data_IF_349020783767
#
_entry.id   IF_349020783767
#
_cell.length_a   1.000
_cell.length_b   1.000
_cell.length_c   1.000
_cell.angle_alpha   90.00
_cell.angle_beta   90.00
_cell.angle_gamma   90.00
#
_symmetry.space_group_name_H-M   'P 1'
#
loop_
_entity.id
_entity.type
_entity.pdbx_description
1 polymer ?
#
# COMPACT_ATOMS: atom_id res chain seq x y z
N UNK A 1 -50.56 4.90 -39.96
CA UNK A 1 -49.73 4.80 -38.18
C UNK A 1 -48.16 3.96 -38.22
N UNK A 2 -47.24 4.64 -38.95
CA UNK A 2 -46.12 3.76 -38.38
C UNK A 2 -45.19 4.21 -37.51
N UNK A 3 -45.04 3.72 -36.30
CA UNK A 3 -44.28 3.69 -34.76
C UNK A 3 -43.09 3.66 -35.69
N UNK A 4 -42.14 5.00 -35.46
CA UNK A 4 -40.48 4.70 -34.98
C UNK A 4 -40.28 3.87 -34.33
N UNK A 5 -39.35 2.85 -33.62
CA UNK A 5 -38.56 2.53 -32.58
C UNK A 5 -37.48 3.15 -32.60
N UNK A 6 -37.16 4.33 -31.93
CA UNK A 6 -35.27 5.16 -32.01
C UNK A 6 -34.47 4.00 -30.87
N UNK A 7 -33.46 3.07 -31.50
CA UNK A 7 -32.68 2.33 -31.02
C UNK A 7 -31.92 3.32 -30.13
N UNK A 8 -31.74 3.58 -28.78
CA UNK A 8 -30.99 4.42 -28.37
C UNK A 8 -29.60 3.56 -28.19
N UNK A 9 -28.81 3.54 -28.74
CA UNK A 9 -27.01 3.02 -28.34
C UNK A 9 -26.98 3.23 -27.30
N UNK A 10 -26.65 3.19 -25.86
CA UNK A 10 -25.80 3.49 -24.92
C UNK A 10 -24.31 2.86 -25.11
N UNK A 11 -23.40 3.84 -25.70
CA UNK A 11 -22.59 3.59 -25.69
C UNK A 11 -21.34 3.18 -24.45
N UNK A 12 -21.25 2.70 -23.94
CA UNK A 12 -20.32 2.29 -22.42
C UNK A 12 -19.37 2.59 -22.54
N UNK A 13 -18.84 3.84 -22.41
CA UNK A 13 -17.65 4.57 -21.97
C UNK A 13 -17.15 3.69 -20.79
N UNK A 14 -15.84 3.22 -21.43
CA UNK A 14 -15.14 1.87 -21.43
C UNK A 14 -14.21 3.18 -20.54
N UNK A 15 -14.04 2.94 -18.70
CA UNK A 15 -13.12 3.39 -17.61
C UNK A 15 -11.32 3.53 -18.72
N UNK A 16 -10.50 4.50 -18.43
CA UNK A 16 -9.55 3.97 -19.18
C UNK A 16 -8.63 2.52 -18.28
N UNK A 17 -8.04 1.95 -19.60
CA UNK A 17 -7.20 0.70 -18.46
C UNK A 17 -6.37 1.24 -17.89
N UNK A 18 -6.04 0.82 -17.23
CA UNK A 18 -4.71 1.40 -16.00
C UNK A 18 -3.87 0.45 -16.26
N UNK A 19 -2.56 1.47 -16.77
CA UNK A 19 -1.32 0.69 -17.47
C UNK A 19 -0.66 -0.64 -16.81
N UNK A 20 -0.97 -1.61 -17.32
CA UNK A 20 0.08 -2.87 -16.47
C UNK A 20 1.38 -2.62 -15.93
N UNK A 21 1.54 -1.25 -16.35
CA UNK A 21 3.67 -1.14 -15.98
C UNK A 21 3.20 0.49 -15.41
N UNK A 22 3.35 0.84 -14.69
CA UNK A 22 4.00 1.98 -13.62
C UNK A 22 5.11 2.75 -13.92
N UNK A 23 5.42 3.45 -14.32
CA UNK A 23 6.62 4.16 -14.84
C UNK A 23 7.52 4.64 -13.65
N UNK A 24 6.78 4.48 -11.98
CA UNK A 24 7.88 4.59 -11.08
C UNK A 24 7.54 3.16 -10.25
N UNK A 25 6.86 2.44 -10.31
CA UNK A 25 6.22 1.29 -9.42
C UNK A 25 6.42 -0.31 -9.92
N UNK A 26 6.99 0.07 -11.26
CA UNK A 26 6.63 -1.24 -11.76
C UNK A 26 5.44 -1.79 -12.16
N UNK A 27 5.50 -3.23 -12.50
CA UNK A 27 4.23 -4.03 -12.16
C UNK A 27 3.04 -3.49 -11.44
N UNK A 28 2.13 -3.82 -11.87
CA UNK A 28 0.77 -3.52 -10.64
C UNK A 28 -0.07 -4.29 -10.89
N UNK A 29 -0.45 -4.33 -9.77
CA UNK A 29 -2.27 -5.78 -9.41
C UNK A 29 -3.28 -5.16 -9.66
N UNK A 30 -3.94 -5.32 -10.74
CA UNK A 30 -5.03 -5.37 -11.44
C UNK A 30 -6.12 -5.44 -10.59
N UNK A 31 -6.74 -4.21 -11.19
CA UNK A 31 -8.21 -3.81 -10.66
C UNK A 31 -9.41 -4.62 -11.14
N UNK A 32 -9.74 -6.06 -10.61
CA UNK A 32 -10.57 -6.40 -11.24
C UNK A 32 -12.17 -6.19 -10.86
N UNK A 33 -11.87 -4.96 -10.02
CA UNK A 33 -13.49 -4.63 -9.97
C UNK A 33 -12.97 -2.87 -9.17
N UNK A 34 -14.38 -2.62 -9.86
CA UNK A 34 -14.73 -0.96 -8.88
C UNK A 34 -14.60 -1.42 -7.28
N UNK A 35 -13.59 -0.69 -6.68
CA UNK A 35 -12.61 -0.70 -5.59
C UNK A 35 -13.89 0.35 -5.40
N UNK A 36 -15.29 0.27 -4.49
CA UNK A 36 -16.15 1.86 -4.51
C UNK A 36 -15.83 1.33 -2.33
N UNK A 37 -15.01 2.50 -1.90
CA UNK A 37 -15.26 2.89 -0.93
C UNK A 37 -16.28 3.07 -0.14
N UNK A 38 -17.32 2.58 0.84
CA UNK A 38 -18.25 3.15 1.26
C UNK A 38 -18.53 3.44 2.73
N UNK A 39 -17.77 2.93 3.25
CA UNK A 39 -16.94 3.62 4.96
C UNK A 39 -16.28 4.90 4.68
N UNK A 40 -17.24 5.78 4.99
CA UNK A 40 -16.74 7.23 5.19
C UNK A 40 -15.76 7.24 6.57
N UNK A 41 -14.70 7.57 6.28
CA UNK A 41 -13.65 8.23 7.19
C UNK A 41 -13.99 9.54 7.82
N UNK A 42 -13.99 10.09 9.21
CA UNK A 42 -13.29 11.60 9.58
C UNK A 42 -12.47 12.08 8.52
N UNK A 43 -12.26 13.31 8.12
CA UNK A 43 -11.37 13.89 7.72
C UNK A 43 -10.51 14.03 8.42
N UNK A 44 -10.04 14.28 9.79
CA UNK A 44 -9.04 14.19 10.73
C UNK A 44 -9.04 12.62 11.43
N UNK A 45 -8.94 11.46 10.09
CA UNK A 45 -8.93 9.97 10.87
C UNK A 45 -7.66 10.09 11.23
N UNK A 46 -7.24 9.37 12.18
CA UNK A 46 -5.96 9.09 12.27
C UNK A 46 -5.28 7.91 11.50
N UNK A 47 -3.79 8.12 11.14
CA UNK A 47 -3.35 7.21 10.15
C UNK A 47 -1.88 6.58 10.62
N UNK A 48 -1.65 5.11 11.12
CA UNK A 48 -0.53 5.02 11.62
C UNK A 48 -0.18 4.16 10.46
N UNK A 49 1.21 4.70 9.96
CA UNK A 49 2.11 3.82 8.73
C UNK A 49 3.53 3.27 9.76
N UNK A 50 3.08 1.94 9.24
CA UNK A 50 4.47 0.88 9.76
C UNK A 50 5.22 0.56 8.56
N UNK A 51 6.66 0.20 8.50
CA UNK A 51 7.30 -0.73 7.86
C UNK A 51 7.22 -2.11 7.84
N UNK A 52 6.58 -2.80 7.08
CA UNK A 52 6.39 -4.16 6.93
C UNK A 52 7.57 -4.80 7.55
N UNK A 53 7.53 -5.92 8.10
CA UNK A 53 8.98 -7.08 8.52
C UNK A 53 9.58 -6.14 9.58
N UNK A 54 9.43 -5.16 10.33
CA UNK A 54 10.35 -4.45 11.09
C UNK A 54 10.54 -5.12 12.42
N UNK A 55 9.57 -6.45 12.71
CA UNK A 55 9.97 -7.24 13.70
C UNK A 55 9.98 -8.82 13.50
N UNK A 56 10.35 -8.74 12.26
CA UNK A 56 10.40 -10.17 11.83
C UNK A 56 11.76 -10.79 11.36
N UNK A 57 12.93 -9.89 11.27
CA UNK A 57 13.83 -10.26 10.44
C UNK A 57 14.76 -11.16 10.36
N UNK A 58 14.55 -12.21 11.67
CA UNK A 58 15.02 -13.55 11.90
C UNK A 58 14.38 -14.72 11.98
N UNK A 59 12.98 -14.11 11.00
CA UNK A 59 12.24 -15.51 10.69
C UNK A 59 12.17 -15.73 9.50
N UNK A 60 11.83 -17.51 8.96
CA UNK A 60 11.87 -17.55 7.54
C UNK A 60 10.50 -16.77 6.90
N UNK A 61 10.76 -16.22 6.09
CA UNK A 61 9.85 -15.28 4.77
C UNK A 61 9.63 -14.07 5.38
N UNK A 62 10.28 -13.92 6.26
CA UNK A 62 10.22 -12.55 6.51
C UNK A 62 10.88 -10.91 5.97
N UNK A 63 10.46 -10.84 4.44
CA UNK A 63 10.83 -9.84 3.40
C UNK A 63 11.56 -10.45 2.71
N UNK A 64 11.94 -9.78 1.90
CA UNK A 64 12.75 -9.98 0.28
C UNK A 64 14.20 -9.39 0.35
N UNK A 65 14.99 -10.02 0.14
CA UNK A 65 16.51 -9.33 -0.41
C UNK A 65 16.67 -8.30 -1.32
N UNK A 66 16.05 -8.45 -2.17
CA UNK A 66 15.79 -7.88 -3.70
C UNK A 66 16.28 -8.58 -4.18
N UNK A 67 16.59 -8.36 -5.76
CA UNK A 67 16.60 -9.01 -7.27
C UNK A 67 18.25 -8.65 -6.79
N UNK A 68 18.79 -7.58 -7.09
CA UNK A 68 20.02 -7.11 -7.15
C UNK A 68 21.03 -7.47 -6.14
N UNK A 69 20.47 -7.94 -4.63
CA UNK A 69 21.18 -8.91 -4.03
C UNK A 69 21.28 -10.60 -3.97
N UNK A 70 20.03 -10.76 -4.56
CA UNK A 70 19.99 -11.80 -4.58
C UNK A 70 20.23 -12.97 -5.89
N UNK A 71 20.45 -12.21 -7.06
CA UNK A 71 20.78 -12.42 -8.18
C UNK A 71 21.92 -11.76 -8.82
N UNK A 72 21.81 -10.98 -7.85
CA UNK A 72 23.42 -9.95 -9.15
C UNK A 72 24.31 -9.78 -7.86
N UNK A 73 24.84 -10.09 -6.54
CA UNK A 73 25.60 -10.71 -5.64
C UNK A 73 25.60 -9.14 -5.44
N UNK A 74 24.88 -8.44 -5.86
CA UNK A 74 25.09 -6.88 -4.77
C UNK A 74 24.75 -6.82 -3.18
N UNK A 75 25.94 -6.09 -2.58
CA UNK A 75 25.68 -5.56 -1.12
C UNK A 75 24.44 -5.53 -0.29
N UNK A 76 23.83 -5.80 0.44
CA UNK A 76 23.16 -5.54 1.00
C UNK A 76 23.04 -3.77 1.29
N UNK A 77 21.75 -3.41 1.46
CA UNK A 77 21.90 -1.38 2.09
C UNK A 77 22.36 -1.38 3.40
N UNK A 78 21.29 -2.64 4.10
CA UNK A 78 22.14 -2.76 5.46
C UNK A 78 22.26 -3.90 5.77
N UNK A 79 23.66 -4.55 6.20
CA UNK A 79 23.77 -6.12 6.82
C UNK A 79 23.14 -6.66 7.30
N UNK A 80 22.52 -5.75 8.50
CA UNK A 80 21.65 -6.60 9.89
C UNK A 80 20.23 -6.54 9.38
N UNK A 81 19.58 -6.14 8.14
CA UNK A 81 18.76 -5.92 7.71
C UNK A 81 18.58 -6.32 6.00
N UNK A 82 17.13 -7.35 6.06
CA UNK A 82 16.77 -7.06 4.65
C UNK A 82 16.80 -6.24 3.40
N UNK A 83 16.78 -6.03 2.29
CA UNK A 83 16.71 -4.53 1.76
C UNK A 83 15.28 -4.20 1.29
N UNK A 84 14.22 -5.06 1.80
CA UNK A 84 12.95 -4.94 1.74
C UNK A 84 12.87 -3.84 3.08
N UNK A 85 13.21 -4.51 4.52
CA UNK A 85 12.83 -3.36 5.55
C UNK A 85 13.55 -2.53 5.71
N UNK A 86 14.83 -1.94 4.79
CA UNK A 86 15.32 -0.97 4.53
C UNK A 86 14.32 0.12 3.71
N UNK A 87 14.16 -0.60 2.44
CA UNK A 87 13.14 0.59 2.25
C UNK A 87 12.10 1.00 2.67
N UNK A 88 11.16 -0.36 3.26
CA UNK A 88 9.76 -0.15 3.57
C UNK A 88 10.20 1.38 4.92
N UNK A 89 11.07 1.03 5.51
CA UNK A 89 11.53 2.37 6.84
C UNK A 89 11.67 3.57 6.36
N UNK A 90 12.70 3.44 5.15
CA UNK A 90 12.19 4.90 4.56
C UNK A 90 11.69 5.74 3.50
N UNK A 91 10.37 4.67 3.32
CA UNK A 91 9.25 5.23 2.60
C UNK A 91 8.21 5.48 3.69
N UNK A 92 8.05 4.53 4.69
CA UNK A 92 7.39 4.81 5.98
C UNK A 92 8.02 6.21 6.42
N UNK A 93 8.95 6.27 6.74
CA UNK A 93 9.43 7.88 7.49
C UNK A 93 9.07 8.65 6.25
N UNK A 94 9.33 8.57 5.55
CA UNK A 94 9.06 9.51 4.06
C UNK A 94 7.53 10.29 3.50
N UNK A 95 6.94 9.12 3.64
CA UNK A 95 5.31 9.57 3.71
C UNK A 95 4.64 10.32 5.04
N UNK A 96 5.32 9.58 6.18
CA UNK A 96 4.82 10.12 7.59
C UNK A 96 5.20 11.68 7.22
N UNK A 97 6.58 11.69 7.50
CA UNK A 97 7.35 13.57 7.38
C UNK A 97 6.54 14.04 6.49
N UNK A 98 6.15 13.82 4.82
CA UNK A 98 5.16 14.49 3.94
C UNK A 98 4.07 14.45 4.40
N UNK A 99 3.39 14.01 5.06
CA UNK A 99 1.99 13.55 5.23
C UNK A 99 1.76 14.79 6.85
N UNK A 100 2.37 14.82 7.33
CA UNK A 100 2.42 15.84 8.75
C UNK A 100 2.77 17.81 8.28
N UNK A 101 3.74 17.36 7.36
CA UNK A 101 4.07 18.64 6.76
C UNK A 101 2.36 19.17 6.22
N UNK A 102 1.89 18.15 5.05
CA UNK A 102 0.37 18.70 4.81
C UNK A 102 -0.55 18.67 5.71
N UNK A 103 -0.91 18.92 7.16
CA UNK A 103 -1.64 18.96 8.26
C UNK A 103 -2.31 17.32 8.25
N UNK A 104 -2.21 16.63 7.73
CA UNK A 104 -3.15 15.31 8.11
C UNK A 104 -2.51 14.52 8.99
N UNK A 105 -3.10 13.75 10.23
CA UNK A 105 -3.37 13.47 11.24
C UNK A 105 -2.39 12.08 10.92
N UNK A 106 -1.15 11.64 10.61
CA UNK A 106 -0.30 10.46 10.68
C UNK A 106 0.65 10.57 11.24
N UNK A 107 0.93 9.28 12.13
CA UNK A 107 2.13 8.91 12.63
C UNK A 107 2.68 7.54 12.12
N UNK A 108 3.96 7.55 12.17
CA UNK A 108 5.32 6.32 12.33
C UNK A 108 5.17 5.31 13.72
N UNK A 109 5.08 3.87 13.44
CA UNK A 109 5.21 3.53 14.47
C UNK A 109 6.46 2.38 13.98
N UNK A 110 7.54 2.14 14.67
CA UNK A 110 8.96 1.59 14.53
C UNK A 110 8.91 0.57 15.96
N UNK A 111 8.80 -0.75 15.70
CA UNK A 111 8.73 -2.01 16.93
C UNK A 111 10.50 -1.83 17.37
N UNK A 112 10.46 -1.58 18.47
CA UNK A 112 12.28 -1.28 19.29
C UNK A 112 12.55 -2.81 18.97
N UNK A 113 12.29 -3.88 18.48
CA UNK A 113 13.68 -5.10 18.35
C UNK A 113 13.02 -5.48 16.59
N UNK A 114 14.03 -5.56 16.13
CA UNK A 114 13.81 -6.47 14.54
C UNK A 114 13.17 -7.66 14.38
N UNK A 115 13.41 -8.67 15.79
CA UNK A 115 12.91 -9.78 15.74
C UNK A 115 11.82 -9.93 17.00
N UNK A 116 10.78 -10.43 17.04
CA UNK A 116 9.67 -10.60 17.88
C UNK A 116 9.33 -11.72 17.86
N UNK A 117 9.75 -12.83 18.40
CA UNK A 117 9.27 -14.22 18.20
C UNK A 117 7.62 -14.49 18.00
N UNK A 118 6.67 -14.07 18.92
CA UNK A 118 5.51 -13.77 19.47
C UNK A 118 4.87 -13.16 18.61
N UNK A 119 3.87 -12.92 17.59
CA UNK A 119 3.05 -12.23 16.93
C UNK A 119 2.18 -11.49 17.68
N UNK A 120 1.74 -12.26 18.74
CA UNK A 120 0.80 -11.47 19.51
C UNK A 120 1.03 -10.61 20.92
N UNK A 121 2.89 -10.54 20.79
CA UNK A 121 3.73 -9.70 21.64
C UNK A 121 2.61 -7.99 21.40
N UNK A 122 2.62 -7.30 22.37
CA UNK A 122 1.88 -5.88 22.10
C UNK A 122 2.88 -4.85 21.62
N UNK A 123 4.21 -5.29 21.21
CA UNK A 123 4.95 -4.16 20.64
C UNK A 123 5.08 -4.71 19.41
N UNK A 124 4.63 -5.94 18.58
CA UNK A 124 4.79 -6.07 17.42
C UNK A 124 3.54 -4.87 15.89
N UNK A 125 4.68 -4.61 15.16
CA UNK A 125 3.26 -4.24 14.54
C UNK A 125 1.85 -4.25 13.74
N UNK A 126 1.98 -6.01 14.57
CA UNK A 126 0.93 -6.43 14.01
C UNK A 126 -0.51 -6.27 15.15
N UNK A 127 0.23 -6.09 16.99
CA UNK A 127 -0.87 -6.04 17.78
C UNK A 127 -0.57 -4.45 17.64
N UNK A 128 0.02 -3.67 17.76
CA UNK A 128 0.19 -2.09 17.64
C UNK A 128 -1.16 -1.54 16.42
N UNK A 129 -0.46 -2.21 15.31
CA UNK A 129 -1.59 -1.51 14.36
C UNK A 129 -3.13 -2.31 14.78
N UNK A 130 -3.09 -3.55 15.02
CA UNK A 130 -4.70 -4.17 15.23
C UNK A 130 -5.29 -3.02 16.40
N UNK A 131 -4.54 -2.86 17.39
CA UNK A 131 -5.06 -1.64 18.54
C UNK A 131 -5.66 -0.72 18.14
N UNK A 132 -4.82 -0.13 17.01
CA UNK A 132 -4.91 1.07 16.30
C UNK A 132 -6.13 1.54 15.25
N UNK A 133 -6.14 0.07 14.94
CA UNK A 133 -7.84 0.19 13.90
C UNK A 133 -8.88 -0.23 14.89
N UNK A 134 -9.14 -0.96 15.84
CA UNK A 134 -9.87 -0.90 16.56
C UNK A 134 -10.10 0.09 17.41
N UNK A 135 -9.26 0.85 17.64
CA UNK A 135 -9.45 2.88 18.31
C UNK A 135 -9.91 3.19 16.64
N UNK A 136 -10.62 2.96 15.92
CA UNK A 136 -11.04 3.86 14.64
C UNK A 136 -10.17 4.53 13.59
N UNK A 137 -8.83 3.98 13.94
CA UNK A 137 -7.43 4.61 13.30
C UNK A 137 -7.84 4.15 11.92
N UNK A 138 -6.79 4.43 10.56
CA UNK A 138 -6.32 3.41 9.40
C UNK A 138 -5.05 2.72 10.29
N UNK A 139 -5.08 1.63 9.76
CA UNK A 139 -3.27 1.18 9.62
C UNK A 139 -2.90 0.58 8.91
N UNK A 140 -1.42 1.14 8.27
CA UNK A 140 -0.95 0.73 7.57
C UNK A 140 0.50 0.19 7.08
N UNK A 141 0.80 -1.19 6.75
CA UNK A 141 1.97 -1.56 6.58
C UNK A 141 2.31 -0.74 4.89
N UNK A 142 3.85 -0.90 5.31
CA UNK A 142 4.60 -0.30 3.81
C UNK A 142 5.35 -1.51 3.44
N UNK A 143 5.29 -2.37 2.32
CA UNK A 143 6.05 -3.05 1.64
C UNK A 143 6.50 -2.99 0.27
N UNK A 144 7.89 -3.57 0.03
CA UNK A 144 8.08 -3.89 -1.72
C UNK A 144 8.33 -5.10 -1.80
N UNK A 145 7.14 -5.70 -2.35
CA UNK A 145 6.43 -7.27 -3.22
C UNK A 145 8.13 -8.22 -3.66
N UNK A 146 7.98 -8.95 -2.94
CA UNK A 146 9.22 -10.39 -4.08
C UNK A 146 9.91 -9.69 -5.61
N UNK A 147 10.93 -9.97 -5.86
CA UNK A 147 11.44 -10.36 -7.36
C UNK A 147 10.89 -11.32 -7.79
N UNK A 148 10.97 -11.18 -9.01
CA UNK A 148 10.96 -12.66 -9.71
C UNK A 148 9.38 -13.11 -9.91
N UNK A 149 9.05 -14.43 -9.83
CA UNK A 149 7.92 -14.63 -10.37
C UNK A 149 6.99 -15.14 -9.17
N UNK A 150 7.84 -14.92 -8.19
CA UNK A 150 6.95 -14.80 -6.65
C UNK A 150 6.66 -13.21 -6.11
N UNK A 151 6.58 -12.42 -6.69
CA UNK A 151 5.89 -11.13 -7.05
C UNK A 151 5.37 -10.55 -7.50
N UNK A 152 3.97 -10.15 -7.76
CA UNK A 152 2.80 -9.50 -8.45
C UNK A 152 2.94 -8.04 -9.31
N UNK A 153 3.93 -7.07 -7.77
CA UNK A 153 3.89 -5.68 -8.26
C UNK A 153 3.19 -4.89 -7.04
N UNK A 154 2.77 -3.69 -7.47
CA UNK A 154 1.98 -2.65 -6.73
C UNK A 154 1.19 -3.01 -6.41
N UNK A 155 0.45 -2.49 -5.40
CA UNK A 155 -1.12 -2.63 -5.22
C UNK A 155 -1.46 -2.53 -3.66
N UNK A 156 -3.05 -2.40 -3.53
CA UNK A 156 -3.09 -2.30 -1.75
C UNK A 156 -3.65 -3.78 -1.77
N UNK A 157 -3.28 -4.08 -0.59
CA UNK A 157 -4.10 -5.40 -0.32
C UNK A 157 -5.02 -4.61 1.37
N UNK A 158 -6.05 -4.74 1.13
CA UNK A 158 -7.21 -4.31 1.97
C UNK A 158 -7.49 -5.49 3.37
N UNK A 159 -7.51 -4.53 4.06
CA UNK A 159 -8.34 -5.04 5.49
C UNK A 159 -8.97 -6.20 5.52
N UNK A 160 -9.37 -7.23 6.28
CA UNK A 160 -10.53 -8.10 6.21
C UNK A 160 -11.51 -7.80 7.04
N UNK A 161 -12.50 -8.11 6.99
CA UNK A 161 -13.29 -8.00 8.23
C UNK A 161 -14.12 -6.57 8.23
N UNK A 162 -13.80 -6.03 7.59
CA UNK A 162 -14.84 -4.05 7.78
C UNK A 162 -15.22 -3.56 6.00
N UNK A 163 -15.87 -2.65 5.82
CA UNK A 163 -16.19 -2.32 4.37
C UNK A 163 -14.91 -1.86 4.25
N UNK A 164 -14.64 -1.74 2.84
CA UNK A 164 -13.87 -0.44 2.13
C UNK A 164 -13.86 0.90 2.78
N UNK A 165 -12.97 1.34 2.98
CA UNK A 165 -13.36 2.97 2.94
C UNK A 165 -12.72 3.68 1.88
N UNK A 166 -12.68 5.17 2.22
CA UNK A 166 -12.60 5.65 1.04
C UNK A 166 -10.75 5.77 0.59
N UNK A 167 -9.83 5.57 1.99
CA UNK A 167 -8.50 5.51 2.05
C UNK A 167 -8.22 4.12 1.35
N UNK A 168 -9.18 3.04 1.53
CA UNK A 168 -8.55 2.15 0.86
C UNK A 168 -8.73 1.95 -0.73
N UNK A 169 -9.48 3.08 -1.33
CA UNK A 169 -10.41 3.12 -3.00
C UNK A 169 -9.44 3.71 -3.30
N UNK A 170 -8.48 5.22 -2.60
CA UNK A 170 -8.07 6.00 -3.38
C UNK A 170 -6.20 5.36 -3.23
N UNK A 171 -6.21 4.55 -1.85
CA UNK A 171 -4.62 3.66 -2.41
C UNK A 171 -4.67 2.77 -3.61
N UNK A 172 -5.79 1.81 -3.74
CA UNK A 172 -6.39 1.05 -4.63
C UNK A 172 -5.92 2.01 -6.15
N UNK A 173 -6.47 3.15 -6.45
CA UNK A 173 -6.82 3.96 -7.30
C UNK A 173 -5.18 4.28 -7.91
N UNK A 174 -3.99 4.55 -6.35
CA UNK A 174 -2.99 5.01 -7.00
C UNK A 174 -2.35 3.91 -7.23
N UNK A 175 -2.39 2.55 -7.02
CA UNK A 175 -1.32 1.51 -6.62
C UNK A 175 -1.61 0.36 -7.20
N UNK A 176 -2.70 0.23 -7.78
CA UNK A 176 -2.99 -1.01 -7.71
C UNK A 176 -4.08 -1.73 -6.43
N UNK A 177 -4.72 -3.08 -6.87
CA UNK A 177 -5.65 -3.71 -5.97
C UNK A 177 -5.43 -5.12 -5.88
N UNK A 178 -5.46 -5.74 -4.70
CA UNK A 178 -4.81 -7.23 -4.55
C UNK A 178 -6.57 -7.76 -4.29
N UNK A 179 -6.95 -8.96 -4.49
CA UNK A 179 -8.00 -9.40 -3.66
C UNK A 179 -8.00 -9.43 -2.12
N UNK A 180 -9.05 -9.41 -1.41
CA UNK A 180 -8.87 -9.43 0.13
C UNK A 180 -8.71 -10.63 0.61
N UNK A 181 -8.36 -12.23 0.30
CA UNK A 181 -8.11 -13.19 -0.09
C UNK A 181 -6.34 -13.55 -0.12
N UNK A 182 -6.03 -11.89 -0.73
CA UNK A 182 -4.64 -12.17 -1.47
C UNK A 182 -3.64 -13.61 -0.64
N UNK A 183 -2.87 -14.20 -1.05
CA UNK A 183 -1.72 -15.60 -0.78
C UNK A 183 -2.68 -16.01 0.58
N UNK A 184 -4.21 -16.41 0.66
CA UNK A 184 -5.24 -17.26 2.01
C UNK A 184 -5.39 -16.38 3.03
N UNK A 185 -4.77 -15.26 2.84
CA UNK A 185 -5.14 -13.80 3.92
C UNK A 185 -3.77 -13.91 4.40
N UNK A 186 -3.25 -12.56 4.69
CA UNK A 186 -2.07 -12.45 5.16
C UNK A 186 -2.09 -11.92 6.96
N UNK A 187 -1.37 -12.21 7.49
CA UNK A 187 -1.36 -11.78 9.09
C UNK A 187 -2.10 -10.22 9.50
N UNK A 188 -1.30 -9.42 8.51
CA UNK A 188 -1.82 -7.91 8.70
C UNK A 188 -3.15 -7.81 8.26
N UNK A 189 -4.15 -8.04 7.36
CA UNK A 189 -4.91 -7.78 6.98
C UNK A 189 -5.96 -8.41 7.61
N UNK A 190 -5.77 -9.54 8.00
CA UNK A 190 -6.56 -10.29 9.02
C UNK A 190 -6.78 -9.73 10.71
N UNK A 191 -6.17 -8.54 11.08
CA UNK A 191 -6.02 -7.82 12.07
C UNK A 191 -6.16 -6.47 11.68
N UNK A 192 -7.17 -6.36 10.80
CA UNK A 192 -7.52 -4.91 10.56
C UNK A 192 -6.27 -3.71 9.48
N UNK A 193 -5.28 -3.94 9.43
CA UNK A 193 -4.73 -3.45 8.89
C UNK A 193 -4.37 -3.78 7.33
N UNK A 194 -3.74 -2.51 6.86
CA UNK A 194 -3.84 -2.44 5.41
C UNK A 194 -2.25 -2.57 4.97
N UNK A 195 -2.00 -3.73 3.75
CA UNK A 195 -0.77 -3.46 3.92
C UNK A 195 -0.81 -2.98 1.90
N UNK A 196 0.75 -2.16 1.76
CA UNK A 196 0.83 -1.54 0.65
C UNK A 196 1.86 -2.00 0.03
N UNK A 197 2.10 -2.71 -1.03
CA UNK A 197 3.17 -2.89 -1.86
C UNK A 197 3.64 -2.29 -2.92
N UNK A 198 4.12 -1.29 -2.48
CA UNK A 198 4.45 -0.25 -3.61
C UNK A 198 5.22 -0.93 -4.85
N UNK A 199 6.00 -2.09 -4.98
CA UNK A 199 6.53 -2.29 -6.08
C UNK A 199 7.13 -3.33 -6.18
N UNK A 200 7.46 -4.16 -7.35
CA UNK A 200 8.38 -5.30 -6.79
C UNK A 200 9.70 -5.19 -6.73
N UNK A 201 10.32 -5.45 -5.58
CA UNK A 201 11.70 -4.83 -5.80
C UNK A 201 12.97 -5.26 -6.49
N UNK A 202 13.00 -5.24 -7.47
CA UNK A 202 13.92 -5.53 -8.62
C UNK A 202 13.79 -4.35 -10.00
N UNK A 203 14.70 -4.67 -11.00
CA UNK A 203 14.72 -3.91 -12.30
C UNK A 203 14.77 -2.60 -11.79
N UNK A 204 13.98 -1.81 -12.60
CA UNK A 204 14.19 -0.03 -12.44
C UNK A 204 13.89 0.51 -11.65
N UNK A 205 12.62 -0.03 -11.09
CA UNK A 205 12.22 0.72 -8.97
C UNK A 205 13.74 0.10 -8.37
N UNK A 206 14.09 -1.10 -8.15
CA UNK A 206 14.88 -1.23 -7.27
C UNK A 206 16.65 -0.16 -7.77
N UNK A 207 16.60 -0.44 -9.27
CA UNK A 207 17.70 0.34 -9.26
C UNK A 207 17.89 1.90 -8.78
N UNK A 208 16.92 2.46 -9.26
CA UNK A 208 16.85 3.63 -8.73
C UNK A 208 16.88 3.76 -7.57
N UNK A 209 15.94 3.01 -6.83
CA UNK A 209 16.58 3.68 -5.32
C UNK A 209 17.88 2.76 -4.90
N UNK A 210 18.54 1.98 -5.24
CA UNK A 210 20.04 1.52 -5.26
C UNK A 210 21.26 2.74 -5.32
N UNK A 211 20.64 3.63 -6.15
CA UNK A 211 21.64 4.46 -7.38
C UNK A 211 21.00 5.95 -6.22
N UNK A 212 22.46 6.37 -5.39
CA UNK A 212 22.30 7.81 -5.07
C UNK A 212 21.71 8.85 -5.58
N UNK A 213 21.93 8.98 -6.42
CA UNK A 213 21.29 10.18 -7.18
C UNK A 213 20.08 10.22 -7.60
N UNK A 214 19.42 8.97 -7.73
CA UNK A 214 17.88 8.97 -8.13
C UNK A 214 17.34 8.60 -6.81
N UNK A 215 17.70 7.94 -5.61
CA UNK A 215 17.12 7.48 -4.39
C UNK A 215 15.78 8.32 -3.94
N UNK A 216 16.60 9.70 -3.90
CA UNK A 216 15.75 10.33 -2.92
C UNK A 216 14.66 10.83 -4.15
N UNK A 217 14.48 11.12 -5.03
CA UNK A 217 13.76 11.66 -6.09
C UNK A 217 12.62 10.67 -6.04
N UNK A 218 13.51 9.25 -6.17
CA UNK A 218 12.10 8.28 -6.19
C UNK A 218 11.54 7.87 -5.12
N UNK A 219 11.84 7.90 -3.98
CA UNK A 219 11.27 7.74 -2.73
C UNK A 219 10.62 8.98 -2.57
N UNK A 220 10.69 10.24 -2.57
CA UNK A 220 9.67 11.41 -3.03
C UNK A 220 8.62 11.06 -3.36
N UNK A 221 9.11 10.90 -4.46
CA UNK A 221 7.56 10.41 -5.80
C UNK A 221 6.74 9.61 -5.12
N UNK A 222 7.39 8.03 -4.82
CA UNK A 222 6.48 7.36 -4.15
C UNK A 222 5.61 7.77 -2.92
N UNK A 223 6.42 8.12 -1.66
CA UNK A 223 5.74 9.32 -0.97
C UNK A 223 5.00 10.52 -0.91
N UNK A 224 4.91 10.95 -2.21
CA UNK A 224 3.72 12.11 -2.79
C UNK A 224 2.67 11.50 -3.05
N UNK A 225 2.78 9.85 -3.95
CA UNK A 225 1.80 9.45 -4.32
C UNK A 225 1.20 9.02 -3.23
N UNK A 226 1.76 8.28 -2.40
CA UNK A 226 0.95 7.69 -0.94
C UNK A 226 0.20 8.98 -0.36
N UNK A 227 0.60 10.39 -0.22
CA UNK A 227 -0.08 11.23 0.35
C UNK A 227 -0.70 11.95 -0.01
N UNK A 228 -1.05 11.98 -1.31
CA UNK A 228 -1.75 12.05 -2.25
C UNK A 228 -2.96 11.25 -2.09
N UNK A 229 -2.98 9.95 -2.32
CA UNK A 229 -3.98 9.14 -2.08
C UNK A 229 -4.68 9.06 -0.65
N UNK A 230 -3.86 9.01 0.45
CA UNK A 230 -4.43 9.63 1.74
C UNK A 230 -5.07 10.84 1.83
N UNK A 231 -4.73 11.95 1.13
CA UNK A 231 -5.30 13.34 1.00
C UNK A 231 -7.05 13.11 -0.15
N UNK A 232 -6.77 12.58 -0.75
CA UNK A 232 -7.78 11.76 -1.49
C UNK A 232 -8.91 11.02 -1.04
N UNK A 233 -8.75 10.45 0.02
CA UNK A 233 -9.05 9.28 0.68
C UNK A 233 -10.02 10.00 1.96
N UNK A 234 -9.13 10.94 2.36
CA UNK A 234 -9.86 11.55 3.60
C UNK A 234 -10.78 13.04 3.24
N UNK A 235 -10.95 13.20 2.14
CA UNK A 235 -11.50 14.77 1.26
C UNK A 235 -12.89 13.93 0.97
N UNK A 236 -13.94 14.95 1.37
CA UNK A 236 -15.67 14.27 0.60
C UNK A 236 -15.82 14.35 -0.67
N UNK A 237 -16.66 13.64 -0.87
CA UNK A 237 -16.70 13.21 -2.87
C UNK A 237 -17.41 14.57 -3.15
N UNK A 238 -16.54 14.81 -4.31
CA UNK A 238 -16.87 15.92 -5.15
C UNK A 238 -18.65 16.42 -5.28
N UNK A 239 -19.05 15.12 -5.55
CA UNK A 239 -20.54 14.89 -6.23
C UNK A 239 -20.95 13.85 -5.05
N UNK A 240 -22.23 14.29 -4.17
CA UNK A 240 -23.36 13.41 -3.56
C UNK A 240 -23.79 12.20 -4.10
N UNK A 241 -23.17 11.51 -4.75
CA UNK A 241 -23.25 10.25 -5.30
C UNK A 241 -22.99 8.93 -3.82
N UNK A 242 -23.40 9.25 -2.91
CA UNK A 242 -23.11 8.75 -2.12
C UNK A 242 -24.39 8.06 -1.04
N UNK A 243 -25.42 8.65 -1.23
CA UNK A 243 -26.53 8.09 -0.61
C UNK A 243 -27.38 7.49 -1.98
N UNK A 244 -27.36 5.97 -1.98
CA UNK A 244 -28.78 5.21 -2.05
C UNK A 244 -28.93 4.24 -1.03
N UNK A 245 -29.78 4.14 -0.60
CA UNK A 245 -30.71 3.55 0.70
C UNK A 245 -30.62 1.75 0.07
#
# INVERSE_FOLDING_TARGET
MLALLSLILATAVRAPAIPAIDPLTGPRAALNKDWIGRAVLPENTAILVMAGHADSQAMAGAGTPGEAVARFGAAPMDPLIRDELHWNLLTAQRVVSLAQQRGLNVSLYVPPQRTIADGDDPRTNWSVGKAFAQGGGYALEIHFDAYGPDGFGSGLIPPLHRPFSRLDESLAAAFGAYSANFREGLGAPRRGIAILEIGKLEGSLEAALRDPTSREVTLNAIATRVVDAFAAGLSPRPDGAGNVP
#
